data_IF_650844798111
#
_entry.id   IF_650844798111
#
_cell.length_a   1.000
_cell.length_b   1.000
_cell.length_c   1.000
_cell.angle_alpha   90.00
_cell.angle_beta   90.00
_cell.angle_gamma   90.00
#
_symmetry.space_group_name_H-M   'P 1'
#
loop_
_entity.id
_entity.type
_entity.pdbx_description
1 polymer ?
#
# COMPACT_ATOMS: atom_id res chain seq x y z
N UNK A 1 2.06 -26.91 50.68
CA UNK A 1 3.01 -27.25 49.16
C UNK A 1 2.76 -26.10 47.84
N UNK A 2 3.06 -25.21 47.99
CA UNK A 2 2.96 -23.72 47.13
C UNK A 2 3.86 -24.34 45.48
N UNK A 3 3.74 -24.07 44.38
CA UNK A 3 4.78 -23.42 43.40
C UNK A 3 3.19 -22.39 42.37
N UNK A 4 3.87 -21.26 42.71
CA UNK A 4 3.00 -20.38 41.80
C UNK A 4 3.99 -20.59 40.25
N UNK A 5 3.29 -20.89 39.32
CA UNK A 5 4.31 -20.20 38.14
C UNK A 5 3.76 -19.23 37.17
N UNK A 6 4.31 -18.19 37.59
CA UNK A 6 4.64 -16.59 36.96
C UNK A 6 4.97 -16.95 35.99
N UNK A 7 4.25 -16.50 34.59
CA UNK A 7 4.57 -16.35 33.52
C UNK A 7 4.48 -14.95 33.36
N UNK A 8 5.81 -14.27 33.17
CA UNK A 8 6.08 -13.20 33.08
C UNK A 8 5.51 -12.89 31.52
N UNK A 9 4.83 -11.61 31.52
CA UNK A 9 4.21 -10.77 29.96
C UNK A 9 5.73 -10.41 29.11
N UNK A 10 5.78 -11.05 28.13
CA UNK A 10 6.88 -10.36 27.28
C UNK A 10 6.27 -9.31 26.32
N UNK A 11 6.55 -8.43 26.90
CA UNK A 11 5.86 -6.94 25.77
C UNK A 11 6.77 -6.85 24.57
N UNK A 12 5.80 -7.60 23.48
CA UNK A 12 6.35 -7.06 22.05
C UNK A 12 5.47 -6.35 21.71
N UNK A 13 5.57 -4.71 21.24
CA UNK A 13 5.28 -3.88 20.92
C UNK A 13 4.78 -4.02 19.04
N UNK A 14 3.97 -5.24 18.76
CA UNK A 14 4.12 -4.80 17.47
C UNK A 14 3.01 -5.20 16.97
N UNK A 15 2.08 -3.51 17.01
CA UNK A 15 0.88 -3.18 16.51
C UNK A 15 0.84 -1.72 16.06
N UNK A 16 1.41 -2.23 14.44
CA UNK A 16 1.30 -0.88 13.48
C UNK A 16 1.27 -1.43 12.68
N UNK A 17 1.00 -3.05 12.35
CA UNK A 17 1.46 -3.67 11.21
C UNK A 17 0.03 -3.29 10.21
N UNK A 18 -1.29 -3.43 10.40
CA UNK A 18 -2.50 -3.43 9.59
C UNK A 18 -2.22 -2.01 8.67
N UNK A 19 -2.01 -1.19 8.74
CA UNK A 19 -2.21 0.40 7.71
C UNK A 19 -1.14 0.20 6.92
N UNK A 20 0.34 -0.25 7.00
CA UNK A 20 0.85 -0.55 6.12
C UNK A 20 0.78 -1.66 5.37
N UNK A 21 -0.11 -2.57 5.94
CA UNK A 21 -0.41 -3.83 4.87
C UNK A 21 -1.24 -3.60 3.96
N UNK A 22 -2.17 -2.79 4.45
CA UNK A 22 -3.28 -1.85 3.61
C UNK A 22 -2.78 -1.15 3.01
N UNK A 23 -2.04 -0.38 2.80
CA UNK A 23 -1.48 0.46 2.44
C UNK A 23 -0.51 -0.33 1.29
N UNK A 24 0.60 -1.27 1.24
CA UNK A 24 0.70 -2.16 0.37
C UNK A 24 -0.15 -2.64 -0.55
N UNK A 25 -0.83 -3.14 -0.04
CA UNK A 25 -2.56 -4.02 -1.05
C UNK A 25 -2.81 -3.03 -1.76
N UNK A 26 -3.21 -1.79 -1.59
CA UNK A 26 -3.37 -0.97 -2.65
C UNK A 26 -2.50 -0.54 -3.46
N UNK A 27 -1.05 -0.59 -3.08
CA UNK A 27 0.03 -0.11 -4.30
C UNK A 27 0.29 -1.71 -5.10
N UNK A 28 -0.21 -2.60 -4.59
CA UNK A 28 -0.17 -4.24 -5.45
C UNK A 28 -1.06 -4.00 -6.56
N UNK A 29 -2.20 -3.89 -5.73
CA UNK A 29 -3.62 -3.73 -6.70
C UNK A 29 -3.63 -2.56 -7.49
N UNK A 30 -3.10 -1.53 -7.44
CA UNK A 30 -2.77 -0.04 -8.56
C UNK A 30 -1.75 -0.68 -9.80
N UNK A 31 -0.94 -1.50 -9.20
CA UNK A 31 0.28 -1.64 -10.00
C UNK A 31 -0.44 -3.13 -11.12
N UNK A 32 -1.37 -3.81 -10.47
CA UNK A 32 -2.02 -4.75 -11.48
C UNK A 32 -3.02 -4.02 -12.52
N UNK A 33 -3.83 -3.19 -12.18
CA UNK A 33 -4.86 -2.38 -12.53
C UNK A 33 -3.97 -1.47 -14.07
N UNK A 34 -3.17 -0.70 -13.65
CA UNK A 34 -2.26 -0.43 -14.83
C UNK A 34 -1.74 -1.06 -15.71
N UNK A 35 -1.02 -2.54 -15.50
CA UNK A 35 -0.89 -3.72 -16.10
C UNK A 35 -1.75 -3.81 -16.80
N UNK A 36 -3.31 -4.21 -16.69
CA UNK A 36 -4.18 -4.35 -17.44
C UNK A 36 -4.94 -3.74 -18.33
N UNK A 37 -4.22 -2.49 -18.44
CA UNK A 37 -4.08 -1.36 -19.35
C UNK A 37 -3.03 -1.06 -20.52
N UNK A 38 -1.90 -1.94 -19.96
CA UNK A 38 -0.85 -1.85 -21.06
C UNK A 38 0.40 -1.34 -20.31
N UNK A 39 0.17 -0.58 -19.33
CA UNK A 39 1.47 0.07 -18.25
C UNK A 39 2.53 -0.92 -17.48
N UNK A 40 3.24 -1.21 -17.53
CA UNK A 40 4.42 -2.00 -16.15
C UNK A 40 4.39 -0.78 -15.49
N UNK A 41 4.34 -1.04 -14.20
CA UNK A 41 4.40 -0.23 -13.10
C UNK A 41 5.88 -0.88 -12.27
N UNK A 42 6.94 -0.40 -11.65
CA UNK A 42 7.81 -0.84 -10.68
C UNK A 42 7.15 -0.25 -9.25
N UNK A 43 7.30 -1.69 -8.90
CA UNK A 43 6.81 -1.13 -7.48
C UNK A 43 7.91 -0.73 -6.52
N UNK A 44 9.06 -1.58 -6.56
CA UNK A 44 10.05 -0.55 -5.61
C UNK A 44 10.13 0.69 -5.73
N UNK A 45 10.17 1.57 -6.86
CA UNK A 45 10.28 2.86 -7.56
C UNK A 45 9.03 3.46 -7.30
N UNK A 46 7.68 3.55 -7.44
CA UNK A 46 6.69 3.46 -6.69
C UNK A 46 6.76 3.86 -5.36
N UNK A 47 6.85 3.08 -4.52
CA UNK A 47 7.10 3.09 -2.87
C UNK A 47 8.20 4.34 -2.39
N UNK A 48 9.06 4.84 -3.42
CA UNK A 48 10.70 5.22 -2.80
C UNK A 48 10.95 7.04 -3.97
N UNK A 49 10.42 6.83 -5.28
CA UNK A 49 10.27 7.87 -5.97
C UNK A 49 8.98 8.62 -6.19
N UNK A 50 8.47 9.93 -5.52
CA UNK A 50 7.64 10.05 -5.44
C UNK A 50 6.74 11.41 -6.79
N UNK A 51 8.35 11.47 -7.86
CA UNK A 51 7.83 11.87 -9.06
C UNK A 51 7.51 10.64 -10.13
N UNK A 52 7.57 9.28 -9.79
CA UNK A 52 7.53 8.12 -10.56
C UNK A 52 5.82 7.93 -9.88
N UNK A 53 5.93 8.17 -8.89
CA UNK A 53 4.76 7.99 -8.12
C UNK A 53 3.31 9.00 -8.93
N UNK A 54 3.59 10.09 -8.68
CA UNK A 54 2.71 10.96 -9.01
C UNK A 54 2.89 11.09 -10.77
N UNK A 55 3.51 10.58 -11.50
CA UNK A 55 3.64 10.22 -12.93
C UNK A 55 2.33 9.64 -13.43
N UNK A 56 2.57 7.99 -12.65
CA UNK A 56 1.88 7.16 -12.73
C UNK A 56 0.35 7.23 -11.99
N UNK A 57 0.17 7.68 -11.05
CA UNK A 57 -1.30 8.28 -10.74
C UNK A 57 -1.77 9.33 -11.22
N UNK A 58 -0.81 10.29 -12.10
CA UNK A 58 -1.49 11.28 -12.68
C UNK A 58 -1.67 10.53 -14.26
N UNK A 59 -1.04 9.36 -14.64
CA UNK A 59 -1.55 8.48 -16.00
C UNK A 59 -2.73 7.65 -15.75
N UNK A 60 -2.95 7.21 -14.58
CA UNK A 60 -4.07 6.29 -14.01
C UNK A 60 -4.96 7.52 -14.38
N UNK A 61 -5.08 8.91 -13.36
CA UNK A 61 -6.51 9.40 -13.10
C UNK A 61 -7.22 9.68 -14.53
N UNK A 62 -6.12 9.38 -15.73
CA UNK A 62 -7.03 9.88 -17.36
C UNK A 62 -7.04 8.80 -17.80
N UNK A 63 -7.19 7.28 -17.46
CA UNK A 63 -7.27 6.15 -17.81
C UNK A 63 -9.44 6.65 -17.49
N UNK A 64 -9.90 5.67 -18.77
CA UNK A 64 -11.16 5.24 -18.98
C UNK A 64 -11.80 4.39 -17.80
N UNK A 65 -10.41 3.75 -17.62
CA UNK A 65 -11.27 2.59 -16.46
C UNK A 65 -11.42 3.12 -15.00
N UNK A 66 -12.75 3.05 -15.04
CA UNK A 66 -13.12 3.49 -13.41
C UNK A 66 -12.50 2.74 -12.40
N UNK A 67 -12.67 1.92 -12.40
CA UNK A 67 -11.74 1.43 -10.87
C UNK A 67 -10.47 2.21 -10.76
N UNK A 68 -9.46 2.15 -12.06
CA UNK A 68 -8.56 2.07 -11.85
C UNK A 68 -8.32 3.99 -11.49
N UNK A 69 -8.74 4.81 -12.28
CA UNK A 69 -9.11 6.00 -11.72
C UNK A 69 -9.56 6.23 -10.14
N UNK A 70 -10.09 5.00 -9.79
CA UNK A 70 -10.27 5.33 -7.94
C UNK A 70 -9.60 5.06 -6.98
N UNK A 71 -8.97 3.66 -7.84
CA UNK A 71 -7.56 3.25 -6.91
C UNK A 71 -6.54 4.60 -6.91
N UNK A 72 -6.38 5.35 -7.77
CA UNK A 72 -5.37 6.36 -8.20
C UNK A 72 -5.65 7.40 -7.32
N UNK A 73 -7.18 7.89 -7.23
CA UNK A 73 -7.91 8.95 -6.46
C UNK A 73 -7.73 8.47 -4.73
N UNK A 74 -7.59 7.52 -4.29
CA UNK A 74 -7.48 6.76 -3.10
C UNK A 74 -5.79 6.36 -2.31
N UNK A 75 -5.17 6.53 -3.44
CA UNK A 75 -3.61 6.61 -3.33
C UNK A 75 -2.97 8.23 -3.03
N UNK A 76 -3.66 8.86 -4.51
CA UNK A 76 -3.05 10.17 -3.99
C UNK A 76 -3.40 11.06 -2.68
N UNK A 77 -4.89 10.10 -1.96
CA UNK A 77 -4.85 10.84 -1.01
C UNK A 77 -3.93 10.78 0.26
N UNK A 78 -3.58 9.02 0.00
CA UNK A 78 -1.88 8.59 0.79
C UNK A 78 -0.73 9.54 0.88
N UNK A 79 -0.86 9.82 -0.18
CA UNK A 79 0.82 10.48 -0.45
C UNK A 79 0.82 11.96 -0.43
N UNK A 80 -0.59 12.69 0.52
CA UNK A 80 -0.45 14.35 0.41
C UNK A 80 -0.20 14.24 1.62
#
# INVERSE_FOLDING_TARGET
MTTTHTTTATTTPQRREPARQVEFLRLVDFKWMMAGQGWWVDLTRLQRDPGYAGHCIASALTSDCHPLRSCATDLQACFS
#
